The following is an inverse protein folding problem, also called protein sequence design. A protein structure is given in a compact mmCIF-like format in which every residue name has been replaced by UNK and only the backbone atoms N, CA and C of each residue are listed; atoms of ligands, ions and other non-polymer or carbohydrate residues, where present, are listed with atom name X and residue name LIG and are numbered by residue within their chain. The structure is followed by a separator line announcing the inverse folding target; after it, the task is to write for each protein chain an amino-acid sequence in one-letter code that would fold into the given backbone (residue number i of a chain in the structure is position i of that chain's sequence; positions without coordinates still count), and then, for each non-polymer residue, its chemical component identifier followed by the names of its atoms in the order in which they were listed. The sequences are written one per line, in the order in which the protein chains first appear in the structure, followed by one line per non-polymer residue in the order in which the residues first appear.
data_IF_762259062988
#
_entry.id   IF_762259062988
#
_cell.length_a   1.000
_cell.length_b   1.000
_cell.length_c   1.000
_cell.angle_alpha   90.00
_cell.angle_beta   90.00
_cell.angle_gamma   90.00
#
_symmetry.space_group_name_H-M   'P 1'
#
loop_
_entity.id
_entity.type
_entity.pdbx_description
1 polymer ?
#
# COMPACT_ATOMS: atom_id res chain seq x y z
N UNK A 1 -6.63 13.99 9.22
CA UNK A 1 -5.96 14.12 8.26
C UNK A 1 -5.72 12.37 7.25
N UNK A 2 -6.98 12.27 6.27
CA UNK A 2 -6.13 10.64 5.63
C UNK A 2 -5.90 10.33 4.29
N UNK A 3 -4.75 10.37 4.34
CA UNK A 3 -4.05 9.71 3.11
C UNK A 3 -4.23 9.07 2.34
N UNK A 4 -4.31 9.29 1.34
CA UNK A 4 -4.31 7.92 -0.41
C UNK A 4 -3.85 6.72 0.04
N UNK A 5 -4.61 5.73 -0.16
CA UNK A 5 -3.87 3.93 -0.32
C UNK A 5 -2.78 4.77 -1.17
N UNK A 6 -2.79 4.64 -2.58
CA UNK A 6 -1.55 5.25 -3.36
C UNK A 6 -0.44 6.21 -2.89
N UNK A 7 -0.53 7.11 -2.08
CA UNK A 7 -0.10 7.58 -1.50
C UNK A 7 1.08 7.54 0.06
N UNK A 8 0.19 6.32 0.56
CA UNK A 8 0.59 5.53 1.48
C UNK A 8 1.63 4.62 1.05
N UNK A 9 1.09 3.98 -0.27
CA UNK A 9 1.92 2.80 -1.00
C UNK A 9 3.34 3.45 -1.13
N UNK A 10 3.36 4.37 -1.81
CA UNK A 10 4.47 5.63 -1.81
C UNK A 10 5.56 5.71 -0.97
N UNK A 11 4.92 6.25 0.07
CA UNK A 11 5.65 6.37 1.25
C UNK A 11 6.44 5.40 2.20
N UNK A 12 5.40 4.18 2.22
CA UNK A 12 6.00 2.80 2.38
C UNK A 12 7.16 2.54 1.64
N UNK A 13 7.15 2.76 0.32
CA UNK A 13 8.33 2.74 -0.60
C UNK A 13 9.48 3.02 -0.32
N UNK A 14 9.15 4.57 -0.29
CA UNK A 14 10.32 5.38 0.07
C UNK A 14 10.68 4.85 1.45
N UNK A 15 10.07 4.72 2.54
CA UNK A 15 10.85 3.97 3.68
C UNK A 15 11.52 2.78 3.90
N UNK A 16 10.52 1.76 2.80
CA UNK A 16 11.77 0.46 2.74
C UNK A 16 12.69 1.02 2.26
N UNK A 17 12.90 1.87 0.93
CA UNK A 17 14.20 2.32 0.75
C UNK A 17 15.56 2.62 1.34
N UNK A 18 15.19 3.37 2.68
CA UNK A 18 15.86 4.05 3.56
C UNK A 18 15.81 3.63 4.72
N UNK A 19 15.08 2.14 4.85
CA UNK A 19 15.27 1.47 6.02
C UNK A 19 16.62 0.38 6.07
N UNK A 20 17.25 0.84 7.44
CA UNK A 20 18.53 0.08 7.16
C UNK A 20 18.44 -1.47 8.82
N UNK A 21 17.34 -1.35 9.45
CA UNK A 21 17.36 -2.11 10.29
C UNK A 21 16.34 -3.36 9.79
N UNK A 22 17.20 -4.54 9.73
CA UNK A 22 16.40 -5.66 9.22
C UNK A 22 14.55 -5.79 9.78
N UNK A 23 14.66 -5.37 10.95
CA UNK A 23 13.32 -5.59 11.83
C UNK A 23 12.20 -4.38 11.16
N UNK A 24 12.98 -3.40 11.50
CA UNK A 24 12.09 -2.59 10.71
C UNK A 24 11.42 -2.15 9.15
N UNK A 25 12.40 -2.91 8.26
CA UNK A 25 12.07 -3.60 7.05
C UNK A 25 11.33 -4.27 7.31
N UNK A 26 11.41 -5.50 8.00
CA UNK A 26 10.14 -6.23 7.72
C UNK A 26 8.73 -6.32 8.26
N UNK A 27 8.55 -4.70 9.12
CA UNK A 27 7.13 -3.98 9.32
C UNK A 27 7.38 -3.65 8.30
N UNK A 28 7.98 -2.57 7.62
CA UNK A 28 7.87 -1.83 6.77
C UNK A 28 6.49 -2.12 5.07
N UNK A 29 7.85 -3.57 5.08
CA UNK A 29 7.27 -4.66 4.31
C UNK A 29 6.03 -5.00 3.93
N UNK A 30 5.93 -5.71 5.35
CA UNK A 30 4.34 -6.12 6.32
C UNK A 30 3.00 -5.10 5.72
N UNK A 31 3.18 -4.01 6.08
CA UNK A 31 2.47 -2.73 5.80
C UNK A 31 2.18 -2.07 4.18
N UNK A 32 3.56 -2.23 3.20
CA UNK A 32 3.27 -2.30 2.00
C UNK A 32 2.28 -3.34 1.70
N UNK A 33 2.79 -4.61 1.88
CA UNK A 33 2.13 -5.61 1.46
C UNK A 33 0.39 -5.37 1.85
N UNK A 34 -0.01 -5.31 3.05
CA UNK A 34 -1.27 -5.12 3.48
C UNK A 34 -1.89 -3.55 2.36
N UNK A 35 -1.27 -2.18 2.67
CA UNK A 35 -1.76 -1.78 1.13
C UNK A 35 -1.77 -1.84 -0.08
N UNK A 36 -0.63 -2.26 -0.01
CA UNK A 36 -1.15 -3.24 -2.07
C UNK A 36 -2.75 -4.00 -1.82
N UNK A 37 -2.72 -4.83 -1.18
CA UNK A 37 -3.65 -5.92 -1.26
C UNK A 37 -4.92 -4.94 -0.95
N UNK A 38 -5.12 -3.88 0.25
CA UNK A 38 -6.42 -2.75 0.15
C UNK A 38 -6.03 -2.12 -1.29
N UNK A 39 -5.35 -1.48 -1.96
CA UNK A 39 -5.73 -1.10 -3.10
C UNK A 39 -6.29 -1.97 -4.40
N UNK A 40 -5.76 -3.06 -4.61
CA UNK A 40 -6.02 -4.00 -5.51
C UNK A 40 -7.29 -4.51 -5.21
N UNK A 41 -7.72 -4.44 -4.13
CA UNK A 41 -9.47 -5.32 -3.76
C UNK A 41 -10.36 -3.80 -4.27
N UNK A 42 -10.02 -2.51 -3.79
CA UNK A 42 -10.59 -1.07 -4.26
C UNK A 42 -10.37 -0.72 -5.84
N UNK A 43 -9.71 -1.61 -6.59
CA UNK A 43 -9.75 -1.72 -7.83
C UNK A 43 -10.33 -2.86 -8.45
N UNK A 44 -10.60 -4.05 -7.92
CA UNK A 44 -11.07 -5.08 -8.33
C UNK A 44 -12.66 -4.56 -7.95
N UNK A 45 -13.18 -3.65 -7.66
CA UNK A 45 -14.48 -3.21 -6.93
C UNK A 45 -15.19 -2.77 -7.87
N UNK A 46 -14.38 -1.97 -7.96
CA UNK A 46 -14.68 -0.78 -9.35
C UNK A 46 -14.58 -1.74 -10.76
N UNK A 47 -13.91 -2.45 -11.19
CA UNK A 47 -13.57 -2.85 -12.28
C UNK A 47 -15.31 -4.04 -12.47
N UNK A 48 -15.78 -4.61 -11.51
CA UNK A 48 -17.10 -5.42 -11.34
C UNK A 48 -18.54 -4.63 -11.63
N UNK A 49 -18.34 -3.35 -11.89
CA UNK A 49 -19.43 -2.49 -11.76
C UNK A 49 -19.70 -2.73 -13.49
N UNK A 50 -20.81 -3.06 -13.71
CA UNK A 50 -20.82 -3.23 -15.24
C UNK A 50 -21.94 -1.78 -15.82
N UNK A 51 -21.27 -1.30 -16.81
CA UNK A 51 -21.36 0.44 -17.71
C UNK A 51 -22.42 0.49 -17.11
N UNK A 52 -23.07 1.51 -16.61
CA UNK A 52 -24.41 2.07 -16.38
C UNK A 52 -24.83 2.79 -17.84
#
# INVERSE_FOLDING_TARGET
MTISIEQQVEELRAELRNAVVRAERRQIEAELAAAIAERDAMLADDADEPPR
#
